data_IF_605585448815
#
_entry.id   IF_605585448815
#
_cell.length_a   1.000
_cell.length_b   1.000
_cell.length_c   1.000
_cell.angle_alpha   90.00
_cell.angle_beta   90.00
_cell.angle_gamma   90.00
#
_symmetry.space_group_name_H-M   'P 1'
#
loop_
_entity.id
_entity.type
_entity.pdbx_description
1 polymer ?
#
# COMPACT_ATOMS: atom_id res chain seq x y z
N UNK A 1 -11.62 1.03 9.01
CA UNK A 1 -10.46 1.83 8.40
C UNK A 1 -10.84 2.80 7.03
N UNK A 2 -11.17 4.08 7.29
CA UNK A 2 -11.57 4.98 6.33
C UNK A 2 -10.75 4.66 4.90
N UNK A 3 -11.40 4.54 4.20
CA UNK A 3 -10.63 4.55 2.47
C UNK A 3 -11.57 6.14 1.91
N UNK A 4 -10.43 6.66 0.77
CA UNK A 4 -10.25 7.74 0.35
C UNK A 4 -10.40 7.27 -1.39
N UNK A 5 -11.75 7.70 -1.96
CA UNK A 5 -11.61 7.61 -3.52
C UNK A 5 -11.44 8.55 -3.91
N UNK A 6 -10.23 8.21 -4.90
CA UNK A 6 -9.56 9.25 -5.62
C UNK A 6 -9.85 9.51 -6.65
N UNK A 7 -10.46 8.55 -7.96
CA UNK A 7 -10.72 8.35 -8.93
C UNK A 7 -11.64 7.08 -8.93
N UNK A 8 -13.26 7.76 -9.44
CA UNK A 8 -14.17 6.64 -10.19
C UNK A 8 -14.56 6.61 -11.31
N UNK A 9 -14.59 5.69 -12.16
CA UNK A 9 -15.09 5.92 -13.40
C UNK A 9 -15.69 4.83 -14.00
N UNK A 10 -17.38 4.45 -14.54
CA UNK A 10 -18.20 4.02 -15.24
C UNK A 10 -17.82 3.65 -16.77
N UNK A 11 -17.63 2.14 -16.59
CA UNK A 11 -17.65 1.11 -18.05
C UNK A 11 -19.09 0.33 -18.33
N UNK A 12 -19.91 0.49 -19.05
CA UNK A 12 -20.63 -0.28 -19.29
C UNK A 12 -21.55 -0.66 -18.02
N UNK A 13 -22.17 -1.68 -18.03
CA UNK A 13 -22.79 -1.96 -16.55
C UNK A 13 -21.81 -2.00 -15.30
N UNK A 14 -20.38 -1.55 -15.14
CA UNK A 14 -19.02 -1.61 -14.20
C UNK A 14 -19.32 -0.36 -13.85
N UNK A 15 -19.21 0.23 -12.40
CA UNK A 15 -18.23 1.61 -11.73
C UNK A 15 -16.91 0.95 -11.21
N UNK A 16 -16.03 1.49 -11.72
CA UNK A 16 -14.34 1.08 -11.02
C UNK A 16 -13.70 2.26 -9.96
N UNK A 17 -13.62 2.04 -8.93
CA UNK A 17 -12.91 3.15 -8.01
C UNK A 17 -11.76 2.89 -7.65
N UNK A 18 -10.75 3.73 -8.04
CA UNK A 18 -9.51 3.82 -7.30
C UNK A 18 -9.56 4.55 -5.79
N UNK A 19 -8.97 3.87 -4.99
CA UNK A 19 -8.86 4.44 -3.23
C UNK A 19 -7.25 4.36 -3.09
N UNK A 20 -7.31 5.47 -2.12
CA UNK A 20 -6.36 5.12 -1.01
C UNK A 20 -6.91 5.01 0.35
N UNK A 21 -6.12 3.88 1.13
CA UNK A 21 -6.66 3.52 2.70
C UNK A 21 -4.85 3.84 3.28
N UNK A 22 -4.98 3.75 4.73
CA UNK A 22 -4.23 3.43 5.21
C UNK A 22 -4.20 2.06 6.23
N UNK A 23 -2.81 1.00 6.33
CA UNK A 23 -2.84 -0.15 6.75
C UNK A 23 -1.66 0.12 8.13
N UNK A 24 -1.32 -0.96 8.92
CA UNK A 24 -0.28 -1.38 9.62
C UNK A 24 -0.07 -2.73 8.81
N UNK A 25 1.66 -2.20 8.92
CA UNK A 25 1.87 -3.47 8.16
C UNK A 25 3.02 -3.71 8.98
N UNK A 26 3.93 -4.81 9.20
CA UNK A 26 5.28 -5.24 10.44
C UNK A 26 6.52 -5.10 9.34
N UNK A 27 7.62 -4.20 9.91
CA UNK A 27 8.16 -3.82 8.78
C UNK A 27 9.79 -4.74 10.02
N UNK A 28 10.55 -4.68 9.06
CA UNK A 28 11.89 -5.90 9.62
C UNK A 28 13.15 -4.88 9.24
N UNK A 29 14.03 -4.61 10.35
CA UNK A 29 14.93 -4.15 9.80
C UNK A 29 15.74 -5.14 11.37
N UNK A 30 17.12 -5.09 10.52
CA UNK A 30 18.08 -6.24 10.81
C UNK A 30 19.05 -4.79 11.23
N UNK A 31 20.09 -4.55 12.58
CA UNK A 31 21.03 -3.98 12.30
C UNK A 31 22.32 -4.15 12.03
N UNK A 32 23.70 -4.03 11.61
CA UNK A 32 25.02 -4.70 11.73
C UNK A 32 25.58 -5.65 12.69
N UNK A 33 24.68 -5.36 13.76
CA UNK A 33 25.13 -6.22 14.75
C UNK A 33 24.54 -7.02 15.17
N UNK A 34 23.77 -7.73 14.08
CA UNK A 34 22.51 -9.04 14.44
C UNK A 34 21.34 -8.60 15.19
N UNK A 35 21.06 -7.66 15.59
CA UNK A 35 20.02 -6.89 16.33
C UNK A 35 18.81 -6.94 15.36
N UNK A 36 17.48 -7.71 15.78
CA UNK A 36 16.23 -7.81 14.91
C UNK A 36 15.45 -6.74 15.35
N UNK A 37 14.98 -5.73 14.72
CA UNK A 37 13.87 -4.98 14.79
C UNK A 37 12.79 -5.54 14.31
N UNK A 38 11.59 -5.17 14.73
CA UNK A 38 9.94 -5.79 14.19
C UNK A 38 9.44 -4.75 14.72
N UNK A 39 8.55 -4.12 13.67
CA UNK A 39 7.88 -2.94 14.44
C UNK A 39 6.68 -2.48 13.22
N UNK A 40 5.19 -2.33 13.59
CA UNK A 40 4.27 -2.12 12.97
C UNK A 40 4.59 -0.67 13.00
N UNK A 41 4.54 -0.25 11.00
CA UNK A 41 4.41 0.84 10.28
C UNK A 41 2.84 1.23 9.35
N UNK A 42 2.57 2.54 9.54
CA UNK A 42 2.01 3.17 8.77
C UNK A 42 2.10 3.33 7.47
N UNK A 43 1.03 2.60 6.80
CA UNK A 43 1.59 2.49 5.28
C UNK A 43 -0.21 3.27 4.72
N UNK A 44 0.26 4.07 3.59
CA UNK A 44 -0.23 4.72 2.35
C UNK A 44 -0.70 3.63 1.31
N UNK A 45 -1.52 2.44 1.30
CA UNK A 45 -1.68 1.82 0.48
C UNK A 45 -3.30 1.88 -0.55
N UNK A 46 -3.22 1.77 -1.43
CA UNK A 46 -4.07 1.72 -2.72
C UNK A 46 -4.57 0.59 -3.49
N UNK A 47 -6.20 0.64 -3.41
CA UNK A 47 -6.68 -0.57 -4.25
C UNK A 47 -7.94 -0.25 -5.18
N UNK A 48 -8.31 -1.11 -5.35
CA UNK A 48 -9.28 -1.09 -6.79
C UNK A 48 -10.40 -2.00 -5.94
N UNK A 49 -12.14 -0.78 -5.82
CA UNK A 49 -13.55 -1.43 -5.95
C UNK A 49 -13.82 -1.36 -7.93
N UNK A 50 -14.46 -2.67 -7.80
CA UNK A 50 -15.35 -2.80 -8.68
C UNK A 50 -16.62 -2.86 -8.21
N UNK A 51 -18.04 -2.30 -8.84
CA UNK A 51 -19.31 -2.22 -8.67
C UNK A 51 -20.01 -2.50 -9.85
N UNK A 52 -20.61 -3.76 -10.20
CA UNK A 52 -21.44 -4.48 -11.06
C UNK A 52 -22.70 -4.27 -10.60
N UNK A 53 -23.23 -3.82 -11.63
CA UNK A 53 -24.61 -3.34 -11.70
C UNK A 53 -25.68 -4.60 -12.67
N UNK A 54 -26.53 -5.34 -11.97
CA UNK A 54 -27.05 -6.32 -12.60
C UNK A 54 -28.95 -5.93 -12.08
N UNK A 55 -29.35 -4.87 -13.56
CA UNK A 55 -30.79 -4.79 -12.63
C UNK A 55 -30.63 -3.59 -11.57
N UNK A 56 -31.45 -3.83 -10.40
CA UNK A 56 -31.53 -3.25 -9.36
C UNK A 56 -30.72 -3.87 -8.34
N UNK A 57 -30.01 -4.75 -9.08
CA UNK A 57 -28.41 -5.69 -7.57
C UNK A 57 -27.25 -4.75 -7.63
N UNK A 58 -26.76 -5.10 -7.42
CA UNK A 58 -25.00 -4.29 -7.29
C UNK A 58 -24.11 -5.45 -6.45
N UNK A 59 -23.17 -5.88 -7.44
CA UNK A 59 -22.09 -6.96 -6.98
C UNK A 59 -20.53 -6.03 -6.56
N UNK A 60 -20.23 -6.29 -4.96
CA UNK A 60 -19.68 -5.09 -4.91
C UNK A 60 -17.91 -6.26 -4.69
N UNK A 61 -17.19 -5.90 -5.89
CA UNK A 61 -15.75 -6.75 -5.66
C UNK A 61 -14.69 -5.83 -4.96
N UNK A 62 -13.93 -5.63 -3.84
CA UNK A 62 -12.70 -4.91 -3.45
C UNK A 62 -11.75 -5.97 -3.82
N UNK A 63 -10.88 -5.48 -4.32
CA UNK A 63 -9.49 -6.01 -4.34
C UNK A 63 -8.58 -6.17 -2.90
N UNK A 64 -8.67 -5.15 -2.00
CA UNK A 64 -7.98 -4.77 -0.77
C UNK A 64 -6.54 -4.14 -1.22
N UNK A 65 -6.00 -3.77 -0.08
CA UNK A 65 -5.12 -3.22 -0.51
C UNK A 65 -3.78 -3.79 -1.76
N UNK A 66 -3.16 -3.41 -2.36
CA UNK A 66 -2.61 -3.90 -3.59
C UNK A 66 -1.14 -3.65 -3.41
N UNK A 67 -0.98 -2.19 -3.21
CA UNK A 67 0.32 -2.02 -3.62
C UNK A 67 0.75 -0.51 -2.75
N UNK A 68 1.74 -0.13 -1.97
CA UNK A 68 1.96 1.34 -1.64
C UNK A 68 2.37 2.11 -2.50
N UNK A 69 2.41 1.98 -3.87
CA UNK A 69 3.20 3.01 -5.15
C UNK A 69 1.39 3.14 -5.77
N UNK A 70 0.81 4.38 -6.01
CA UNK A 70 -0.21 4.86 -6.28
C UNK A 70 -0.11 4.50 -8.09
N UNK A 71 1.41 4.82 -9.05
CA UNK A 71 1.10 4.74 -10.29
C UNK A 71 0.91 3.32 -10.68
N UNK A 72 1.41 2.67 -9.35
CA UNK A 72 1.17 0.82 -9.96
C UNK A 72 -0.36 0.62 -9.99
N UNK A 73 -1.09 0.81 -9.22
CA UNK A 73 -2.34 0.77 -8.68
C UNK A 73 -3.28 1.99 -9.95
N UNK A 74 -3.04 2.79 -10.52
CA UNK A 74 -3.61 3.51 -11.46
C UNK A 74 -3.53 2.91 -12.97
N UNK A 75 -2.24 2.48 -12.85
CA UNK A 75 -2.25 2.16 -14.41
C UNK A 75 -2.80 0.76 -14.31
N UNK A 76 -3.16 -0.21 -13.41
CA UNK A 76 -3.82 -1.43 -13.64
C UNK A 76 -5.24 -0.88 -13.33
N UNK A 77 -5.68 -0.12 -12.57
CA UNK A 77 -7.11 0.60 -12.84
C UNK A 77 -7.26 1.21 -14.42
N UNK A 78 -6.61 1.80 -14.69
CA UNK A 78 -6.80 2.43 -16.37
C UNK A 78 -6.85 1.14 -17.06
N UNK A 79 -6.01 0.13 -17.46
CA UNK A 79 -6.02 -1.27 -18.05
C UNK A 79 -7.48 -1.80 -18.12
N UNK A 80 -8.18 -1.88 -16.59
CA UNK A 80 -9.64 -2.24 -16.29
C UNK A 80 -10.51 -1.95 -17.27
N UNK A 81 -10.50 -0.13 -16.75
CA UNK A 81 -11.61 0.56 -17.46
C UNK A 81 -11.26 0.77 -19.16
N UNK A 82 -10.37 -0.06 -19.75
CA UNK A 82 -9.99 0.33 -20.83
C UNK A 82 -10.35 -0.93 -21.70
N UNK A 83 -10.78 -2.52 -20.66
CA UNK A 83 -11.22 -3.63 -21.45
C UNK A 83 -12.39 -3.71 -21.15
N UNK A 84 -13.26 -4.63 -21.92
CA UNK A 84 -14.79 -4.57 -22.30
C UNK A 84 -15.39 -5.66 -21.37
N UNK A 85 -14.79 -5.41 -19.94
CA UNK A 85 -15.09 -6.81 -19.29
C UNK A 85 -16.48 -6.89 -18.69
N UNK A 86 -16.92 -8.01 -18.84
CA UNK A 86 -18.51 -8.24 -18.09
C UNK A 86 -18.67 -8.54 -17.00
N UNK A 87 -17.47 -9.69 -16.33
CA UNK A 87 -17.26 -10.44 -15.40
C UNK A 87 -16.68 -10.27 -14.03
N UNK A 88 -17.14 -10.59 -12.85
CA UNK A 88 -16.34 -10.13 -11.92
C UNK A 88 -14.79 -11.23 -12.11
N UNK A 89 -15.13 -12.27 -11.72
CA UNK A 89 -13.96 -13.40 -12.16
C UNK A 89 -12.91 -13.03 -13.06
N UNK A 90 -13.30 -12.26 -14.18
CA UNK A 90 -12.05 -11.68 -15.18
C UNK A 90 -11.55 -10.75 -14.05
N UNK A 91 -12.64 -9.31 -13.68
CA UNK A 91 -11.35 -8.26 -12.80
C UNK A 91 -10.76 -9.00 -11.72
N UNK A 92 -11.24 -10.10 -11.31
CA UNK A 92 -10.22 -10.96 -10.38
C UNK A 92 -8.93 -11.25 -10.48
N UNK A 93 -8.91 -12.49 -12.10
CA UNK A 93 -8.10 -12.72 -12.48
C UNK A 93 -6.84 -11.91 -13.09
N UNK A 94 -7.23 -10.68 -13.83
CA UNK A 94 -6.64 -9.63 -13.99
C UNK A 94 -5.83 -8.96 -12.93
N UNK A 95 -6.56 -8.73 -11.63
CA UNK A 95 -6.14 -7.73 -10.55
C UNK A 95 -4.59 -9.46 -10.03
N UNK A 96 -5.42 -9.95 -10.10
CA UNK A 96 -4.76 -10.96 -9.14
C UNK A 96 -3.09 -11.41 -9.82
N UNK A 97 -3.20 -11.74 -11.43
CA UNK A 97 -2.37 -11.96 -11.76
C UNK A 97 -1.62 -10.86 -11.85
N UNK A 98 -1.49 -9.67 -12.04
CA UNK A 98 -1.16 -8.31 -11.98
C UNK A 98 -0.03 -7.74 -10.64
N UNK A 99 -0.86 -8.35 -9.11
CA UNK A 99 -0.53 -8.90 -8.01
C UNK A 99 0.39 -9.56 -8.08
N UNK A 100 0.42 -10.75 -8.18
CA UNK A 100 1.48 -11.80 -8.32
C UNK A 100 2.88 -11.37 -9.35
N UNK A 101 2.56 -10.57 -10.20
CA UNK A 101 3.78 -10.21 -11.00
C UNK A 101 4.34 -9.08 -10.13
N UNK A 102 3.99 -7.98 -9.15
CA UNK A 102 4.16 -7.51 -7.79
C UNK A 102 5.03 -7.84 -7.15
N UNK A 103 4.45 -8.77 -6.59
CA UNK A 103 5.35 -10.10 -5.55
C UNK A 103 6.45 -10.56 -6.01
N UNK A 104 6.95 -10.93 -6.86
CA UNK A 104 8.32 -11.22 -7.38
C UNK A 104 9.26 -10.72 -7.55
N UNK A 105 9.41 -9.51 -6.63
CA UNK A 105 10.36 -8.42 -5.68
C UNK A 105 11.39 -9.19 -5.13
N UNK A 106 12.37 -8.69 -4.73
CA UNK A 106 13.60 -9.49 -4.04
C UNK A 106 12.75 -9.35 -2.33
N UNK A 107 11.77 -8.42 -2.15
CA UNK A 107 11.25 -8.94 -1.00
C UNK A 107 9.94 -9.68 -0.60
N UNK A 108 9.46 -10.41 -2.04
CA UNK A 108 8.30 -11.25 -2.04
C UNK A 108 6.98 -10.34 -1.52
N UNK A 109 6.66 -9.01 -1.20
CA UNK A 109 5.51 -8.86 -1.28
C UNK A 109 5.52 -6.99 -1.58
N UNK A 110 4.28 -6.37 -1.70
CA UNK A 110 4.31 -5.00 -2.63
C UNK A 110 4.65 -4.35 -1.42
N UNK A 111 4.56 -4.00 -0.42
CA UNK A 111 4.65 -3.26 0.84
C UNK A 111 6.00 -3.58 1.52
N UNK A 112 7.22 -4.30 1.76
CA UNK A 112 8.26 -4.88 2.69
C UNK A 112 8.77 -3.55 2.48
N UNK A 113 9.29 -3.42 1.26
CA UNK A 113 10.27 -2.25 1.02
C UNK A 113 9.99 -1.20 1.05
N UNK A 114 8.79 -0.22 1.20
CA UNK A 114 8.02 0.73 1.68
C UNK A 114 7.83 0.43 3.09
N UNK A 115 7.92 -0.14 4.06
CA UNK A 115 7.42 -0.41 5.64
C UNK A 115 8.74 -0.54 5.64
N UNK A 116 10.22 -0.96 5.30
CA UNK A 116 11.50 -1.14 5.95
C UNK A 116 11.92 -0.03 5.66
N UNK A 117 11.30 1.02 4.18
CA UNK A 117 12.41 2.38 4.48
C UNK A 117 11.55 2.65 5.57
N UNK A 118 10.39 3.17 5.91
CA UNK A 118 10.07 3.93 7.05
C UNK A 118 10.53 3.32 8.16
N UNK A 119 10.55 1.78 8.62
CA UNK A 119 11.11 1.91 9.86
C UNK A 119 12.43 2.47 9.90
N UNK A 120 13.37 2.53 8.79
CA UNK A 120 14.92 3.05 8.92
C UNK A 120 14.86 4.39 9.42
N UNK A 121 13.76 5.22 8.31
CA UNK A 121 13.98 6.68 8.42
C UNK A 121 13.99 6.75 9.93
N UNK A 122 12.33 6.06 10.98
CA UNK A 122 11.93 6.31 12.41
C UNK A 122 13.04 6.38 12.96
N UNK A 123 13.93 5.04 12.87
CA UNK A 123 15.01 4.87 13.81
C UNK A 123 16.47 5.72 13.50
N UNK A 124 16.66 6.26 12.24
CA UNK A 124 17.59 7.88 12.12
C UNK A 124 17.31 8.93 12.79
N UNK A 125 16.26 9.30 12.84
CA UNK A 125 15.35 10.19 13.55
C UNK A 125 15.75 10.34 14.64
N UNK A 126 15.06 8.97 15.74
CA UNK A 126 15.17 8.78 17.02
C UNK A 126 16.69 8.61 17.43
N UNK A 127 17.92 8.56 16.55
CA UNK A 127 19.30 8.15 16.80
C UNK A 127 19.92 9.71 17.20
N UNK A 128 19.16 10.75 15.76
CA UNK A 128 19.69 11.90 15.78
C UNK A 128 19.16 12.85 17.13
N UNK A 129 17.78 12.86 17.79
CA UNK A 129 17.30 13.21 18.48
C UNK A 129 17.98 12.86 20.22
N UNK A 130 18.19 11.58 20.40
CA UNK A 130 19.18 11.07 21.82
C UNK A 130 20.33 11.83 21.37
N UNK A 131 21.25 12.01 20.87
CA UNK A 131 22.39 12.75 20.32
C UNK A 131 22.31 14.25 20.93
N UNK A 132 21.53 15.03 20.43
CA UNK A 132 21.24 16.48 20.51
C UNK A 132 20.65 16.39 22.13
N UNK A 133 19.79 15.32 22.28
CA UNK A 133 19.29 15.60 24.10
C UNK A 133 20.83 15.62 24.89
N UNK A 134 21.66 14.74 24.23
CA UNK A 134 23.22 14.20 25.20
C UNK A 134 23.86 15.44 24.89
N UNK A 135 24.27 16.15 24.06
CA UNK A 135 25.01 17.17 23.66
C UNK A 135 24.51 18.34 24.51
N UNK A 136 23.38 18.67 24.67
CA UNK A 136 22.66 19.84 25.17
C UNK A 136 22.93 19.41 26.91
N UNK A 137 22.86 18.52 27.59
CA UNK A 137 22.87 18.01 28.72
C UNK A 137 24.55 18.22 29.30
N UNK A 138 25.49 18.08 28.49
CA UNK A 138 26.82 18.26 28.57
C UNK A 138 27.52 19.60 28.27
N UNK A 139 26.78 20.20 28.02
CA UNK A 139 27.06 21.91 28.19
C UNK A 139 26.15 22.33 28.62
N UNK A 140 25.55 22.25 29.83
CA UNK A 140 25.00 22.62 30.82
C UNK A 140 25.61 22.35 32.12
N UNK A 141 26.55 21.16 32.07
CA UNK A 141 27.22 20.89 33.13
C UNK A 141 29.02 21.52 33.03
N UNK A 142 28.87 22.41 32.21
CA UNK A 142 30.17 22.99 32.56
C UNK A 142 30.06 24.84 32.57
#
# INVERSE_FOLDING_TARGET
MSRQILIAQAKGNIQYQFYSTSMLYPAYYNNYRGSEIIKNVKLSVYGIVAIIFIGQEQIHYDSGPLNTRNYKVSALFHHLCRQDIQEVEEIRRIIWSEYSDWCKNSYGNPFSQKANQLLRRDLSIKKFRLKSDNEVSKNNER
#
